data_IF_111976278646
#
_entry.id   IF_111976278646
#
_cell.length_a   1.000
_cell.length_b   1.000
_cell.length_c   1.000
_cell.angle_alpha   90.00
_cell.angle_beta   90.00
_cell.angle_gamma   90.00
#
_symmetry.space_group_name_H-M   'P 1'
#
loop_
_entity.id
_entity.type
_entity.pdbx_description
1 polymer ?
#
# COMPACT_ATOMS: atom_id res chain seq x y z
N UNK A 1 -5.41 6.00 7.68
CA UNK A 1 -6.26 4.68 7.20
C UNK A 1 -5.10 4.92 5.56
N UNK A 2 -4.74 3.86 4.80
CA UNK A 2 -4.81 3.43 3.86
C UNK A 2 -5.08 2.83 3.54
N UNK A 3 -5.02 1.91 1.89
CA UNK A 3 -5.11 1.15 1.43
C UNK A 3 -4.66 0.46 -0.04
N UNK A 4 -4.12 -0.53 -0.07
CA UNK A 4 -3.70 -1.04 -1.71
C UNK A 4 -4.73 -1.93 -2.42
N UNK A 5 -5.00 -1.48 -3.28
CA UNK A 5 -6.04 -2.62 -4.23
C UNK A 5 -5.17 -3.18 -5.49
N UNK A 6 -5.37 -5.06 -5.47
CA UNK A 6 -5.51 -5.42 -6.59
C UNK A 6 -6.10 -4.94 -7.71
N UNK A 7 -5.25 -4.43 -8.77
CA UNK A 7 -6.37 -3.52 -9.85
C UNK A 7 -7.11 -4.87 -10.96
N UNK A 8 -6.59 -5.70 -11.01
CA UNK A 8 -7.22 -6.98 -11.79
C UNK A 8 -8.15 -7.67 -11.17
N UNK A 9 -8.43 -7.16 -9.99
CA UNK A 9 -9.31 -8.35 -9.19
C UNK A 9 -10.07 -6.84 -8.17
N UNK A 10 -9.95 -5.95 -8.25
CA UNK A 10 -10.39 -4.98 -7.18
C UNK A 10 -10.09 -5.05 -6.32
N UNK A 11 -9.76 -6.05 -5.54
CA UNK A 11 -10.15 -6.60 -4.06
C UNK A 11 -8.97 -5.72 -3.25
N UNK A 12 -9.12 -5.28 -2.07
CA UNK A 12 -8.55 -4.46 -1.15
C UNK A 12 -7.31 -5.71 -0.72
N UNK A 13 -6.27 -5.84 -0.69
CA UNK A 13 -5.45 -6.69 -1.06
C UNK A 13 -4.46 -6.04 0.68
N UNK A 14 -4.50 -4.40 1.14
CA UNK A 14 -3.62 -4.48 2.21
C UNK A 14 -4.37 -3.21 2.77
N UNK A 15 -4.55 -3.25 3.99
CA UNK A 15 -4.57 -1.64 4.87
C UNK A 15 -4.01 -1.68 5.92
N UNK A 16 -4.42 -0.24 6.53
CA UNK A 16 -3.90 -0.01 7.60
C UNK A 16 -4.34 1.37 8.48
N UNK A 17 -4.65 1.13 9.54
CA UNK A 17 -5.91 2.63 9.92
C UNK A 17 -4.82 2.74 11.06
N UNK A 18 -4.98 3.98 11.53
CA UNK A 18 -4.00 5.04 12.80
C UNK A 18 -5.10 6.22 13.07
N UNK A 19 -4.41 6.48 13.97
CA UNK A 19 -5.27 7.84 14.76
C UNK A 19 -4.87 9.19 13.83
N UNK A 20 -2.93 9.12 13.73
CA UNK A 20 -2.28 9.85 12.88
C UNK A 20 -2.08 9.48 11.32
N UNK A 21 -2.22 10.61 10.46
CA UNK A 21 -1.88 10.85 9.29
C UNK A 21 -0.38 11.07 8.75
N UNK A 22 0.24 9.58 8.91
CA UNK A 22 1.72 9.43 8.60
C UNK A 22 1.73 8.69 7.69
N UNK A 23 3.21 8.15 7.08
CA UNK A 23 3.89 7.90 5.76
C UNK A 23 3.78 6.02 6.37
N UNK A 24 3.68 6.00 7.77
CA UNK A 24 3.61 4.46 8.26
C UNK A 24 2.25 3.75 7.89
N UNK A 25 1.40 4.46 7.82
CA UNK A 25 0.22 3.83 6.87
C UNK A 25 0.22 3.05 5.75
N UNK A 26 1.11 3.70 4.87
CA UNK A 26 1.44 3.20 3.68
C UNK A 26 2.32 2.56 3.39
N UNK A 27 2.80 2.46 4.59
CA UNK A 27 4.36 1.24 4.58
C UNK A 27 3.46 0.37 4.96
N UNK A 28 2.86 0.12 6.11
CA UNK A 28 2.45 -0.76 6.12
C UNK A 28 1.37 -1.81 5.72
N UNK A 29 0.69 -0.63 4.64
CA UNK A 29 -0.52 -0.93 4.04
C UNK A 29 -0.03 -2.09 3.03
N UNK A 30 0.88 -1.69 2.89
CA UNK A 30 2.17 -2.45 1.70
C UNK A 30 2.53 -3.67 1.91
N UNK A 31 3.31 -3.23 3.09
CA UNK A 31 3.78 -4.84 3.37
C UNK A 31 2.69 -5.64 3.70
N UNK A 32 1.90 -6.01 4.08
CA UNK A 32 0.51 -6.46 4.30
C UNK A 32 -0.01 -6.95 3.34
N UNK A 33 -0.02 -6.24 1.93
CA UNK A 33 -0.32 -6.44 1.12
C UNK A 33 0.56 -7.66 0.26
N UNK A 34 1.94 -6.92 0.02
CA UNK A 34 3.16 -8.01 -0.48
C UNK A 34 3.14 -9.09 0.47
N UNK A 35 2.95 -9.48 1.90
CA UNK A 35 2.92 -10.34 2.31
C UNK A 35 1.87 -11.84 2.03
N UNK A 36 0.74 -11.08 1.90
CA UNK A 36 -0.51 -11.80 1.33
C UNK A 36 -0.43 -12.09 -0.10
N UNK A 37 -0.74 -11.61 -0.72
CA UNK A 37 -0.62 -11.75 -2.60
C UNK A 37 0.84 -12.68 -2.35
N UNK A 38 1.98 -12.43 -2.03
CA UNK A 38 3.31 -13.36 -2.40
C UNK A 38 3.11 -13.38 -4.19
N UNK A 39 3.25 -12.04 -4.79
CA UNK A 39 3.42 -11.68 -5.80
C UNK A 39 4.79 -12.89 -6.07
N UNK A 40 4.30 -13.09 -7.77
CA UNK A 40 5.56 -14.20 -8.32
C UNK A 40 6.02 -12.94 -9.21
N UNK A 41 7.20 -12.90 -9.10
CA UNK A 41 8.05 -12.22 -10.64
C UNK A 41 7.80 -10.67 -10.00
N UNK A 42 8.23 -9.66 -11.12
CA UNK A 42 8.08 -8.14 -10.97
C UNK A 42 6.51 -8.00 -10.21
N UNK A 43 6.10 -6.74 -9.78
CA UNK A 43 5.15 -6.14 -9.62
C UNK A 43 4.86 -4.22 -9.74
N UNK A 44 4.40 -4.17 -10.45
CA UNK A 44 4.27 -2.64 -10.66
C UNK A 44 3.15 -1.99 -9.57
N UNK A 45 3.88 -1.26 -8.68
CA UNK A 45 2.91 -0.70 -7.63
C UNK A 45 2.65 0.88 -8.42
N UNK A 46 1.65 1.41 -8.39
CA UNK A 46 0.77 2.66 -8.53
C UNK A 46 0.44 3.41 -7.68
N UNK A 47 1.36 4.59 -7.41
CA UNK A 47 0.99 5.45 -6.25
C UNK A 47 0.36 6.75 -7.14
N UNK A 48 -0.56 7.59 -6.48
CA UNK A 48 -1.09 8.90 -6.38
C UNK A 48 -0.01 9.91 -6.33
N UNK A 49 0.59 9.86 -5.74
CA UNK A 49 2.24 10.54 -4.63
C UNK A 49 1.42 11.94 -3.92
N UNK A 50 0.24 11.30 -3.34
CA UNK A 50 -0.53 12.49 -2.26
C UNK A 50 0.87 12.74 -1.39
N UNK A 51 0.56 13.48 -0.50
CA UNK A 51 1.72 14.03 0.73
C UNK A 51 2.08 12.92 1.17
N UNK A 52 1.55 11.69 1.87
CA UNK A 52 1.94 10.99 2.39
C UNK A 52 2.94 9.64 1.25
N UNK A 53 2.21 9.74 -0.05
CA UNK A 53 3.08 8.52 -0.95
C UNK A 53 4.24 8.91 -1.64
N UNK A 54 4.30 10.41 -1.24
CA UNK A 54 5.61 10.90 -1.98
C UNK A 54 6.89 11.19 -0.83
N UNK A 55 6.26 10.51 0.09
CA UNK A 55 7.81 10.48 1.60
C UNK A 55 9.29 9.41 0.00
N UNK A 56 10.13 9.83 0.67
CA UNK A 56 11.45 8.68 0.43
C UNK A 56 11.45 7.32 1.01
N UNK A 57 10.50 7.19 2.06
CA UNK A 57 10.51 5.64 3.07
C UNK A 57 9.50 5.28 2.34
N UNK A 58 8.76 5.67 1.48
CA UNK A 58 7.97 5.29 1.03
C UNK A 58 7.98 4.75 -0.64
#
# INVERSE_FOLDING_TARGET
>A
MASIMDLCTRKIVGFHMDEWMTKELVIQALDQAYHLQRPRGEVLHHSDRGSRYASREY
#
